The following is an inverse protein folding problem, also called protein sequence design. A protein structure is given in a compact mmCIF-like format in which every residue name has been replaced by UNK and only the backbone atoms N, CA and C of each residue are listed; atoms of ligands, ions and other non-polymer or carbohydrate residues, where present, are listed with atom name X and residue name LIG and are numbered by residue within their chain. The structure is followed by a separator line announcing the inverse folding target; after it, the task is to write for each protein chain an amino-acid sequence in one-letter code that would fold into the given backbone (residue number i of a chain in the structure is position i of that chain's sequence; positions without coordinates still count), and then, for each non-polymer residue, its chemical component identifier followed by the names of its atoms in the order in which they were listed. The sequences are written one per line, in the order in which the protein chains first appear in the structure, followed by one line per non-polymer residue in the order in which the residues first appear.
data_IF_726300100908
#
_entry.id   IF_726300100908
#
_cell.length_a   1.000
_cell.length_b   1.000
_cell.length_c   1.000
_cell.angle_alpha   90.00
_cell.angle_beta   90.00
_cell.angle_gamma   90.00
#
_symmetry.space_group_name_H-M   'P 1'
#
loop_
_entity.id
_entity.type
_entity.pdbx_description
1 polymer ?
#
# COMPACT_ATOMS: atom_id res chain seq x y z
N UNK A 1 1.60 -41.61 -27.77
CA UNK A 1 1.93 -41.50 -29.65
C UNK A 1 1.91 -39.79 -29.44
N UNK A 2 1.52 -39.00 -29.30
CA UNK A 2 1.33 -37.71 -29.25
C UNK A 2 2.85 -36.66 -29.82
N UNK A 3 4.08 -36.90 -29.77
CA UNK A 3 5.09 -36.19 -30.30
C UNK A 3 5.20 -36.33 -31.44
N UNK A 4 4.60 -37.10 -32.31
CA UNK A 4 5.39 -37.27 -33.99
C UNK A 4 4.62 -36.21 -34.88
N UNK A 5 5.45 -34.68 -35.00
CA UNK A 5 4.80 -33.79 -35.55
C UNK A 5 4.73 -32.92 -35.78
N UNK A 6 4.75 -32.41 -34.19
CA UNK A 6 4.15 -30.85 -33.70
C UNK A 6 5.71 -29.85 -34.01
N UNK A 7 5.71 -29.13 -34.66
CA UNK A 7 6.72 -28.04 -34.67
C UNK A 7 7.50 -27.48 -33.13
N UNK A 8 8.71 -27.74 -32.82
CA UNK A 8 9.44 -26.80 -31.71
C UNK A 8 9.11 -25.15 -31.46
N UNK A 9 8.27 -24.63 -32.60
CA UNK A 9 8.57 -23.20 -32.81
C UNK A 9 6.92 -22.76 -32.83
N UNK A 10 6.69 -21.78 -32.29
CA UNK A 10 7.43 -20.86 -31.20
C UNK A 10 7.67 -21.66 -30.29
N UNK A 11 8.80 -21.04 -29.30
CA UNK A 11 9.29 -21.54 -28.38
C UNK A 11 8.26 -21.18 -27.24
N UNK A 12 7.54 -22.11 -26.18
CA UNK A 12 6.62 -21.91 -25.51
C UNK A 12 7.51 -21.84 -23.76
N UNK A 13 7.68 -21.25 -22.69
CA UNK A 13 8.32 -21.40 -21.48
C UNK A 13 6.97 -20.33 -20.77
N UNK A 14 5.94 -21.68 -19.82
CA UNK A 14 5.06 -21.58 -18.80
C UNK A 14 5.72 -20.76 -17.44
N UNK A 15 5.94 -20.39 -16.84
CA UNK A 15 6.67 -20.12 -14.65
C UNK A 15 5.52 -19.70 -14.42
N UNK A 16 5.13 -20.61 -13.28
CA UNK A 16 4.04 -20.30 -12.19
C UNK A 16 4.53 -20.10 -10.98
N UNK A 17 4.95 -18.76 -10.38
CA UNK A 17 5.52 -17.97 -9.39
C UNK A 17 4.92 -19.04 -8.16
N UNK A 18 3.91 -18.58 -7.91
CA UNK A 18 2.98 -18.88 -6.61
C UNK A 18 1.59 -19.27 -7.25
N UNK A 19 0.44 -19.31 -6.21
CA UNK A 19 -0.94 -19.82 -6.57
C UNK A 19 -1.82 -18.19 -7.22
N UNK A 20 -0.99 -17.58 -7.30
CA UNK A 20 -1.41 -16.10 -8.42
C UNK A 20 -0.89 -15.86 -9.69
N UNK A 21 0.39 -16.05 -9.22
CA UNK A 21 1.11 -15.15 -9.94
C UNK A 21 1.95 -16.55 -11.25
N UNK A 22 2.21 -16.19 -12.44
CA UNK A 22 2.63 -16.42 -13.26
C UNK A 22 3.42 -15.87 -14.48
N UNK A 23 4.31 -16.26 -15.56
CA UNK A 23 4.61 -15.90 -16.62
C UNK A 23 4.39 -16.57 -17.91
N UNK A 24 4.07 -16.30 -18.86
CA UNK A 24 4.41 -17.12 -20.07
C UNK A 24 5.02 -16.07 -20.88
N UNK A 25 6.36 -16.43 -21.63
CA UNK A 25 7.42 -16.45 -22.66
C UNK A 25 6.93 -17.05 -23.56
N UNK A 26 6.49 -16.01 -24.80
CA UNK A 26 6.30 -16.99 -26.34
C UNK A 26 7.00 -16.45 -27.13
N UNK A 27 8.01 -17.00 -28.21
CA UNK A 27 8.82 -16.45 -28.60
C UNK A 27 10.08 -15.22 -28.18
N UNK A 28 10.26 -15.38 -26.93
CA UNK A 28 10.98 -14.77 -25.82
C UNK A 28 10.32 -13.26 -25.43
N UNK A 29 8.96 -13.07 -26.34
CA UNK A 29 8.06 -12.07 -25.35
C UNK A 29 7.15 -12.44 -24.11
N UNK A 30 7.64 -11.64 -23.15
CA UNK A 30 6.97 -12.08 -21.83
C UNK A 30 5.35 -11.22 -21.43
N UNK A 31 5.00 -12.54 -21.05
CA UNK A 31 3.60 -11.97 -20.54
C UNK A 31 3.22 -12.55 -19.20
N UNK A 32 2.80 -11.47 -18.42
CA UNK A 32 2.54 -12.02 -17.14
C UNK A 32 1.29 -12.21 -17.16
N UNK A 33 0.93 -13.27 -15.78
CA UNK A 33 -0.20 -13.87 -15.29
C UNK A 33 -0.06 -13.26 -13.95
N UNK A 34 -1.44 -13.00 -13.74
CA UNK A 34 -1.60 -12.33 -12.05
C UNK A 34 -3.73 -12.99 -12.12
N UNK A 35 -3.71 -14.19 -11.73
CA UNK A 35 -4.91 -14.53 -11.40
C UNK A 35 -5.04 -15.35 -10.58
N UNK A 36 -6.62 -16.09 -10.35
CA UNK A 36 -6.82 -16.62 -9.13
C UNK A 36 -6.17 -17.94 -9.35
N UNK A 37 -6.53 -18.68 -10.98
CA UNK A 37 -5.74 -19.88 -10.89
C UNK A 37 -4.51 -19.29 -12.23
N UNK A 38 -3.38 -19.05 -11.92
CA UNK A 38 -2.24 -18.79 -13.20
C UNK A 38 -2.48 -19.78 -13.60
N UNK A 39 -2.41 -21.14 -13.53
CA UNK A 39 -2.18 -21.98 -14.42
C UNK A 39 -3.14 -22.01 -15.76
N UNK A 40 -4.31 -21.87 -14.73
CA UNK A 40 -5.47 -21.90 -16.19
C UNK A 40 -5.46 -20.90 -17.01
N UNK A 41 -5.10 -19.48 -16.78
CA UNK A 41 -4.93 -18.37 -16.93
C UNK A 41 -3.56 -17.98 -18.29
N UNK A 42 -2.29 -18.52 -17.81
CA UNK A 42 -1.60 -18.74 -18.73
C UNK A 42 -1.84 -19.93 -19.29
N UNK A 43 -2.05 -21.23 -19.73
CA UNK A 43 -3.10 -22.25 -20.26
C UNK A 43 -3.65 -21.74 -21.45
N UNK A 44 -4.29 -20.75 -21.34
CA UNK A 44 -5.66 -19.65 -22.37
C UNK A 44 -4.68 -18.81 -22.82
N UNK A 45 -3.91 -17.86 -22.26
CA UNK A 45 -2.60 -17.37 -23.52
C UNK A 45 -1.89 -18.30 -24.33
N UNK A 46 -1.66 -19.14 -23.98
CA UNK A 46 -0.65 -20.27 -25.10
C UNK A 46 -1.75 -20.71 -25.81
N UNK A 47 -2.93 -21.39 -25.82
CA UNK A 47 -4.25 -21.74 -26.56
C UNK A 47 -4.92 -21.02 -27.28
N UNK A 48 -4.87 -19.38 -27.28
CA UNK A 48 -4.91 -18.45 -28.26
C UNK A 48 -4.02 -18.44 -29.11
N UNK A 49 -2.81 -18.71 -28.14
CA UNK A 49 -1.72 -18.61 -29.63
C UNK A 49 -1.27 -20.01 -30.71
N UNK A 50 -2.21 -20.43 -30.19
CA UNK A 50 -2.30 -22.41 -30.66
C UNK A 50 -3.30 -21.93 -31.78
N UNK A 51 -4.50 -21.44 -31.67
CA UNK A 51 -5.81 -21.00 -32.82
C UNK A 51 -5.29 -19.73 -33.32
N UNK A 52 -4.18 -18.93 -33.01
CA UNK A 52 -4.37 -17.80 -34.41
C UNK A 52 -2.66 -18.68 -35.26
N UNK A 53 -2.20 -19.72 -34.98
CA UNK A 53 -1.16 -20.39 -35.72
C UNK A 53 -2.37 -21.36 -36.30
N UNK A 54 -3.18 -21.99 -36.11
CA UNK A 54 -4.05 -22.88 -36.41
C UNK A 54 -3.44 -24.17 -36.49
N UNK A 55 -2.56 -24.72 -35.02
CA UNK A 55 -1.92 -26.06 -35.18
C UNK A 55 -1.22 -26.33 -33.35
N UNK A 56 -1.46 -27.11 -32.62
CA UNK A 56 -0.78 -27.25 -31.56
C UNK A 56 0.81 -26.80 -31.40
N UNK A 57 0.76 -26.15 -29.99
CA UNK A 57 2.01 -25.78 -29.38
C UNK A 57 3.06 -26.26 -28.62
N UNK A 58 4.08 -26.86 -28.94
CA UNK A 58 5.21 -27.21 -27.32
C UNK A 58 5.45 -26.59 -26.15
N UNK A 59 5.01 -26.25 -25.41
CA UNK A 59 5.44 -25.36 -24.08
C UNK A 59 5.88 -26.63 -23.05
N UNK A 60 7.07 -25.85 -22.70
CA UNK A 60 7.33 -26.31 -21.10
C UNK A 60 6.85 -25.57 -19.85
N UNK A 61 6.20 -26.29 -18.95
CA UNK A 61 5.65 -25.84 -17.70
C UNK A 61 6.06 -25.58 -16.78
N UNK A 62 6.80 -24.66 -15.85
CA UNK A 62 7.88 -24.83 -14.70
C UNK A 62 6.75 -24.21 -13.65
N UNK A 63 6.59 -25.48 -12.53
CA UNK A 63 5.92 -25.08 -11.42
C UNK A 63 6.50 -24.47 -10.49
N UNK A 64 5.96 -23.98 -9.31
CA UNK A 64 6.50 -23.27 -8.32
C UNK A 64 7.49 -24.07 -7.38
N UNK A 65 7.36 -25.34 -7.64
CA UNK A 65 8.33 -26.18 -7.00
C UNK A 65 10.15 -26.47 -7.45
N UNK A 66 9.86 -25.64 -8.71
CA UNK A 66 10.70 -25.58 -10.12
C UNK A 66 10.52 -26.77 -10.89
N UNK A 67 9.61 -27.40 -10.97
CA UNK A 67 9.52 -29.32 -11.59
C UNK A 67 8.82 -28.94 -13.03
N UNK A 68 9.75 -28.93 -13.94
CA UNK A 68 9.13 -28.90 -15.24
C UNK A 68 8.61 -29.92 -16.09
N UNK A 69 7.60 -29.38 -16.80
CA UNK A 69 6.52 -30.17 -17.54
C UNK A 69 6.76 -29.79 -19.01
N UNK A 70 6.86 -30.61 -20.07
CA UNK A 70 6.76 -30.67 -21.17
C UNK A 70 5.56 -31.01 -21.62
N UNK A 71 4.67 -29.83 -22.26
CA UNK A 71 3.12 -29.70 -22.83
C UNK A 71 3.14 -29.65 -24.12
N UNK A 72 2.09 -30.47 -25.45
CA UNK A 72 1.85 -30.15 -26.10
C UNK A 72 -0.12 -29.02 -25.57
N UNK A 73 -0.23 -28.35 -25.98
CA UNK A 73 -1.15 -27.08 -25.90
C UNK A 73 -1.87 -27.18 -27.42
N UNK A 74 -3.31 -27.18 -27.11
CA UNK A 74 -4.43 -27.26 -28.42
C UNK A 74 -4.74 -26.12 -28.75
N UNK A 75 -5.29 -25.78 -29.96
CA UNK A 75 -6.06 -24.49 -30.12
C UNK A 75 -7.58 -24.71 -29.36
N UNK A 76 -7.55 -25.66 -29.18
CA UNK A 76 -8.92 -25.70 -28.18
C UNK A 76 -8.87 -25.84 -26.75
N UNK A 77 -7.53 -26.00 -26.20
CA UNK A 77 -7.22 -25.47 -25.15
C UNK A 77 -7.31 -26.64 -24.02
N UNK A 78 -7.00 -28.01 -24.79
CA UNK A 78 -6.81 -29.22 -24.50
C UNK A 78 -5.37 -29.64 -24.64
N UNK A 79 -5.06 -30.07 -23.36
CA UNK A 79 -3.21 -30.53 -22.69
C UNK A 79 -3.43 -31.86 -23.09
N UNK A 80 -1.66 -32.24 -23.59
CA UNK A 80 -1.48 -33.52 -23.46
C UNK A 80 0.22 -33.11 -22.81
N UNK A 81 0.37 -34.22 -21.93
CA UNK A 81 1.62 -34.32 -21.49
C UNK A 81 2.49 -35.59 -22.01
N UNK A 82 3.82 -34.85 -22.31
CA UNK A 82 5.24 -35.94 -23.29
C UNK A 82 5.29 -36.44 -21.73
N UNK A 83 5.41 -37.65 -22.11
CA UNK A 83 6.72 -38.51 -21.17
C UNK A 83 8.24 -37.85 -21.30
N UNK A 84 8.76 -38.05 -19.99
CA UNK A 84 10.20 -37.65 -20.04
C UNK A 84 10.99 -38.84 -20.81
N UNK A 85 11.72 -38.73 -21.74
CA UNK A 85 12.58 -39.34 -22.56
C UNK A 85 13.37 -39.87 -21.52
N UNK A 86 13.08 -41.34 -20.85
CA UNK A 86 14.60 -42.17 -20.16
C UNK A 86 15.39 -42.63 -21.28
N UNK A 87 16.55 -42.14 -21.41
CA UNK A 87 17.86 -42.44 -22.53
C UNK A 87 18.01 -43.69 -22.44
N UNK A 88 17.67 -44.36 -23.63
CA UNK A 88 17.92 -45.50 -24.46
C UNK A 88 19.25 -45.40 -24.87
N UNK A 89 20.65 -45.73 -23.90
CA UNK A 89 21.97 -46.34 -24.55
C UNK A 89 21.60 -47.65 -25.98
N UNK A 90 22.47 -47.22 -26.84
CA UNK A 90 22.18 -48.26 -28.07
C UNK A 90 22.63 -49.77 -27.45
N UNK A 91 22.24 -50.71 -28.22
CA UNK A 91 22.78 -51.73 -28.69
C UNK A 91 22.06 -52.90 -29.49
N UNK A 92 22.39 -52.56 -30.81
CA UNK A 92 21.76 -53.36 -32.34
C UNK A 92 21.30 -54.89 -32.05
N UNK A 93 20.53 -55.63 -33.24
CA UNK A 93 20.20 -56.59 -32.87
C UNK A 93 18.88 -57.18 -33.65
N UNK A 94 18.82 -57.13 -34.53
CA UNK A 94 18.25 -58.04 -35.08
C UNK A 94 16.62 -58.54 -34.81
N UNK A 95 15.64 -58.20 -35.64
CA UNK A 95 14.30 -59.80 -35.67
C UNK A 95 13.25 -58.59 -35.11
N UNK A 96 12.76 -58.89 -36.30
CA UNK A 96 11.28 -58.39 -36.43
C UNK A 96 10.49 -59.67 -37.04
N UNK A 97 8.88 -59.95 -37.60
CA UNK A 97 7.98 -60.18 -35.97
C UNK A 97 6.96 -61.40 -36.23
N UNK A 98 6.63 -61.09 -35.00
CA UNK A 98 5.14 -61.98 -35.02
C UNK A 98 4.70 -61.96 -33.32
N UNK A 99 3.12 -61.62 -33.22
CA UNK A 99 2.30 -61.48 -31.89
C UNK A 99 1.37 -62.44 -32.46
N UNK A 100 0.41 -62.52 -31.48
CA UNK A 100 -0.22 -61.62 -30.28
C UNK A 100 -0.84 -62.64 -29.45
N UNK A 101 -1.35 -62.03 -28.14
CA UNK A 101 -2.46 -62.34 -26.87
C UNK A 101 -2.34 -62.58 -25.38
N UNK A 102 -1.44 -62.75 -24.93
CA UNK A 102 -1.82 -63.63 -23.77
C UNK A 102 -1.45 -62.72 -22.21
N UNK A 103 -0.82 -61.46 -22.77
CA UNK A 103 -0.37 -60.76 -21.46
C UNK A 103 -1.35 -59.61 -20.89
N UNK A 104 -2.70 -59.54 -21.47
CA UNK A 104 -3.75 -58.73 -20.36
C UNK A 104 -4.33 -59.39 -18.99
N UNK A 105 -4.02 -60.61 -19.04
CA UNK A 105 -4.84 -61.45 -17.66
C UNK A 105 -3.42 -61.41 -16.48
N UNK A 106 -2.53 -61.57 -16.67
CA UNK A 106 -1.08 -61.54 -15.83
C UNK A 106 -1.06 -60.59 -14.62
N UNK A 107 -1.05 -59.26 -15.34
CA UNK A 107 -0.98 -57.95 -14.74
C UNK A 107 -1.63 -57.52 -13.88
N UNK A 108 -2.80 -57.68 -13.81
CA UNK A 108 -3.91 -57.52 -12.86
C UNK A 108 -3.60 -58.48 -11.48
N UNK A 109 -3.15 -59.59 -11.18
CA UNK A 109 -3.03 -60.51 -10.14
C UNK A 109 -1.82 -59.94 -9.52
N UNK A 110 -0.75 -59.81 -10.13
CA UNK A 110 0.36 -59.04 -9.60
C UNK A 110 0.08 -57.81 -9.08
N UNK A 111 -0.85 -56.94 -9.19
CA UNK A 111 -0.95 -55.61 -8.74
C UNK A 111 -1.32 -55.94 -7.22
N UNK A 112 -2.59 -56.61 -7.55
CA UNK A 112 -3.23 -57.20 -5.76
C UNK A 112 -2.41 -57.51 -5.26
N UNK A 113 -1.45 -58.97 -5.13
CA UNK A 113 -0.58 -59.54 -4.53
C UNK A 113 0.53 -58.66 -3.73
N UNK A 114 0.83 -57.18 -4.66
CA UNK A 114 2.26 -56.94 -4.31
C UNK A 114 1.59 -55.41 -3.58
N UNK A 115 0.45 -55.13 -4.09
CA UNK A 115 -0.21 -53.92 -3.02
C UNK A 115 -0.52 -54.46 -1.37
N UNK A 116 -0.86 -56.18 -1.25
CA UNK A 116 -1.30 -56.41 0.00
C UNK A 116 0.18 -56.89 0.77
N UNK A 117 1.07 -57.16 0.22
CA UNK A 117 2.82 -57.34 0.89
C UNK A 117 3.04 -55.77 1.11
N UNK A 118 2.92 -54.83 0.20
CA UNK A 118 3.87 -53.71 0.56
C UNK A 118 2.83 -53.00 1.80
N UNK A 119 1.95 -52.83 2.07
CA UNK A 119 0.96 -52.47 2.86
C UNK A 119 0.98 -53.07 4.16
N UNK A 120 1.51 -54.24 3.67
CA UNK A 120 1.78 -55.09 5.55
C UNK A 120 3.19 -55.01 6.12
N UNK A 121 4.12 -54.95 5.19
CA UNK A 121 5.66 -54.76 5.59
C UNK A 121 6.11 -53.36 5.98
N UNK A 122 5.45 -52.27 5.28
CA UNK A 122 5.90 -50.92 5.57
C UNK A 122 5.64 -50.08 6.07
N UNK A 123 4.34 -50.30 7.19
CA UNK A 123 3.45 -50.00 7.68
C UNK A 123 4.39 -49.03 8.89
N UNK A 124 4.86 -49.51 9.14
CA UNK A 124 5.81 -49.26 10.57
C UNK A 124 7.39 -48.51 10.36
N UNK A 125 7.22 -48.07 8.76
CA UNK A 125 8.87 -47.23 8.53
C UNK A 125 8.12 -45.66 8.01
N UNK A 126 7.83 -44.51 9.20
CA UNK A 126 7.60 -43.32 7.99
C UNK A 126 9.30 -43.01 7.27
N UNK A 127 8.47 -43.23 5.85
CA UNK A 127 10.16 -42.48 5.32
C UNK A 127 10.73 -40.84 5.97
N UNK A 128 11.74 -40.95 6.44
CA UNK A 128 12.43 -39.51 6.98
C UNK A 128 12.37 -38.92 5.39
N UNK A 129 10.70 -37.38 5.45
CA UNK A 129 10.64 -37.05 4.49
C UNK A 129 11.92 -35.89 4.53
N UNK A 130 12.34 -36.01 3.13
CA UNK A 130 13.17 -35.20 2.08
C UNK A 130 12.71 -33.90 2.90
N UNK A 131 14.14 -33.20 3.68
CA UNK A 131 14.10 -32.10 4.19
C UNK A 131 14.09 -30.83 3.10
N UNK A 132 13.12 -30.99 2.44
CA UNK A 132 12.82 -29.79 1.01
C UNK A 132 13.12 -28.88 1.68
N UNK A 133 14.91 -28.71 1.14
CA UNK A 133 15.40 -27.26 1.64
C UNK A 133 14.90 -25.97 0.50
N UNK A 134 13.85 -25.60 0.75
CA UNK A 134 13.18 -24.67 -0.23
C UNK A 134 14.03 -23.36 -0.62
N UNK A 135 14.42 -23.52 -1.65
CA UNK A 135 15.57 -22.74 -2.45
C UNK A 135 14.79 -21.82 -3.03
N UNK A 136 15.54 -20.40 -1.68
CA UNK A 136 14.56 -19.04 -1.85
C UNK A 136 15.31 -18.28 -2.82
N UNK A 137 13.75 -17.94 -3.61
CA UNK A 137 14.13 -17.16 -5.15
C UNK A 137 14.87 -15.70 -4.43
N UNK A 138 15.50 -15.44 -5.72
CA UNK A 138 16.64 -14.20 -5.41
C UNK A 138 15.42 -13.35 -5.21
N UNK A 139 15.80 -12.58 -4.10
CA UNK A 139 15.45 -11.46 -3.58
C UNK A 139 15.23 -10.48 -4.77
N UNK A 140 14.32 -9.20 -5.27
CA UNK A 140 14.58 -8.35 -5.43
C UNK A 140 15.18 -7.09 -5.81
N UNK A 141 15.76 -6.66 -6.48
CA UNK A 141 17.29 -6.32 -6.56
C UNK A 141 17.12 -4.90 -5.62
N UNK A 142 17.72 -4.88 -4.52
CA UNK A 142 17.27 -2.95 -3.97
C UNK A 142 17.61 -1.88 -4.51
N UNK A 143 17.07 -1.24 -3.91
CA UNK A 143 17.32 0.43 -5.01
C UNK A 143 18.96 0.76 -4.28
N UNK A 144 18.84 1.31 -5.01
CA UNK A 144 20.36 2.05 -4.72
C UNK A 144 20.63 3.20 -3.68
N UNK A 145 20.86 2.76 -2.29
CA UNK A 145 20.85 3.05 -1.00
C UNK A 145 22.43 3.99 -1.00
N UNK A 146 22.83 5.29 -0.61
CA UNK A 146 23.92 5.64 -0.74
C UNK A 146 24.23 6.83 0.52
N UNK A 147 25.25 6.74 1.16
CA UNK A 147 25.36 8.57 1.54
C UNK A 147 25.62 9.11 0.80
N UNK A 148 24.95 10.58 1.08
CA UNK A 148 25.05 12.17 0.15
C UNK A 148 24.98 13.38 1.05
N UNK A 149 25.50 14.33 -0.01
CA UNK A 149 25.55 16.18 0.90
C UNK A 149 24.37 16.68 0.35
N UNK A 150 23.37 17.20 1.09
CA UNK A 150 22.52 17.90 0.24
C UNK A 150 22.80 19.62 0.35
N UNK A 151 23.23 19.71 -0.97
CA UNK A 151 23.63 21.52 -0.99
C UNK A 151 22.42 22.37 -1.86
N UNK A 152 21.48 21.88 -2.16
CA UNK A 152 20.57 22.60 -2.66
C UNK A 152 19.90 23.78 -2.61
N UNK A 153 19.88 23.78 -0.74
CA UNK A 153 19.24 24.96 -0.17
C UNK A 153 19.21 24.79 1.45
N UNK A 154 19.15 25.99 2.14
CA UNK A 154 18.99 25.63 3.58
C UNK A 154 18.81 24.65 4.37
N UNK A 155 19.40 23.75 5.44
CA UNK A 155 18.74 22.48 5.57
C UNK A 155 17.92 22.74 7.13
N UNK A 156 17.24 22.56 7.44
CA UNK A 156 16.35 22.67 9.12
C UNK A 156 16.86 22.54 10.12
N UNK A 157 16.96 23.71 11.01
CA UNK A 157 17.44 23.96 12.10
C UNK A 157 18.00 22.89 12.95
N UNK A 158 18.86 22.14 13.23
CA UNK A 158 19.33 21.12 13.82
C UNK A 158 19.37 19.81 13.26
N UNK A 159 19.34 20.17 11.66
CA UNK A 159 20.11 18.80 11.15
C UNK A 159 21.45 19.64 10.42
N UNK A 160 22.05 18.48 9.61
CA UNK A 160 23.55 18.96 8.65
C UNK A 160 23.16 18.23 7.71
N UNK A 161 23.80 19.10 6.38
CA UNK A 161 23.54 18.83 5.26
C UNK A 161 23.98 17.56 5.09
N UNK A 162 24.70 16.57 5.71
CA UNK A 162 25.28 15.11 5.82
C UNK A 162 24.05 14.43 5.62
N UNK A 163 23.69 13.70 4.60
CA UNK A 163 22.49 12.44 4.47
C UNK A 163 23.27 11.34 5.40
N UNK A 164 22.62 10.82 5.64
CA UNK A 164 22.89 8.97 6.02
C UNK A 164 22.89 8.50 4.99
N UNK A 165 21.70 8.58 4.19
CA UNK A 165 21.54 7.69 2.92
C UNK A 165 20.72 9.00 2.25
N UNK A 166 20.80 8.77 0.70
CA UNK A 166 19.91 9.10 -0.23
C UNK A 166 19.25 7.69 -0.94
N UNK A 167 18.46 8.41 -1.81
CA UNK A 167 17.71 7.21 -2.39
C UNK A 167 16.59 7.68 -3.88
N UNK A 168 16.92 7.68 -5.23
CA UNK A 168 16.26 8.27 -5.88
C UNK A 168 14.88 7.55 -6.02
N UNK A 169 13.94 8.44 -6.65
CA UNK A 169 12.22 8.17 -6.26
C UNK A 169 11.82 7.35 -7.61
N UNK A 170 10.53 7.16 -7.92
CA UNK A 170 9.75 7.43 -9.30
C UNK A 170 9.47 8.75 -9.39
N UNK A 171 9.52 9.59 -10.91
CA UNK A 171 8.94 11.06 -11.00
C UNK A 171 8.02 11.32 -10.38
N UNK A 172 7.15 12.52 -9.70
CA UNK A 172 6.23 12.71 -9.43
C UNK A 172 5.28 11.50 -8.42
N UNK A 173 6.24 10.84 -7.48
CA UNK A 173 5.71 10.44 -6.69
C UNK A 173 6.92 11.19 -4.95
N UNK A 174 5.96 10.99 -3.88
CA UNK A 174 6.81 11.68 -2.52
C UNK A 174 6.79 10.48 -1.71
N UNK A 175 8.01 10.50 -0.70
CA UNK A 175 7.66 9.42 0.03
C UNK A 175 6.73 9.69 1.06
N UNK A 176 6.44 8.53 2.11
CA UNK A 176 5.82 8.29 3.47
C UNK A 176 6.08 8.28 4.49
N UNK A 177 6.47 8.61 5.76
CA UNK A 177 7.27 8.30 6.95
C UNK A 177 6.04 8.28 7.52
N UNK A 178 6.47 7.20 8.53
CA UNK A 178 5.38 6.28 9.32
C UNK A 178 5.40 7.30 10.35
N UNK A 179 3.68 7.39 11.07
CA UNK A 179 3.28 7.98 12.54
C UNK A 179 4.26 8.01 13.85
N UNK A 180 5.00 6.45 13.46
CA UNK A 180 5.74 6.38 14.69
C UNK A 180 7.32 6.88 14.21
N UNK A 181 7.54 7.69 13.47
CA UNK A 181 8.79 8.22 12.81
C UNK A 181 10.02 6.60 12.62
N UNK A 182 9.59 5.82 12.81
CA UNK A 182 10.19 4.60 12.31
C UNK A 182 10.09 3.58 11.12
N UNK A 183 10.14 4.02 10.17
CA UNK A 183 9.82 3.77 8.55
C UNK A 183 9.87 4.90 7.71
N UNK A 184 10.63 5.05 6.54
CA UNK A 184 9.91 5.49 5.53
C UNK A 184 9.73 4.69 4.03
N UNK A 185 8.56 4.78 3.23
CA UNK A 185 8.13 4.34 2.34
C UNK A 185 8.39 5.44 1.26
N UNK A 186 8.68 4.81 -0.43
CA UNK A 186 8.74 5.56 -1.15
C UNK A 186 8.21 4.09 -2.51
N UNK A 187 8.02 4.76 -3.62
CA UNK A 187 8.29 4.16 -5.13
C UNK A 187 9.49 4.32 -5.75
N UNK A 188 10.01 3.37 -6.14
CA UNK A 188 11.51 3.40 -6.79
C UNK A 188 10.99 3.42 -8.15
N UNK A 189 12.41 4.06 -9.49
CA UNK A 189 12.30 4.77 -10.67
C UNK A 189 11.71 2.88 -11.00
N UNK A 190 11.49 1.80 -10.85
CA UNK A 190 11.70 1.00 -11.33
C UNK A 190 9.92 -0.03 -10.69
N UNK A 191 9.33 0.93 -10.54
CA UNK A 191 8.28 0.80 -9.84
C UNK A 191 8.15 -0.70 -9.07
N UNK A 192 8.68 -0.16 -7.74
CA UNK A 192 8.59 -1.14 -6.46
C UNK A 192 8.22 -0.29 -5.21
N UNK A 193 7.43 -0.69 -4.48
CA UNK A 193 7.24 -0.12 -3.11
C UNK A 193 8.17 -0.57 -2.73
N UNK A 194 9.06 0.29 -1.62
CA UNK A 194 10.61 0.14 -0.56
C UNK A 194 10.41 0.74 0.43
N UNK A 195 10.10 -0.11 1.33
CA UNK A 195 10.40 0.51 2.89
C UNK A 195 11.31 0.05 3.80
N UNK A 196 12.06 1.51 4.26
CA UNK A 196 13.30 1.07 4.78
C UNK A 196 12.62 1.84 6.06
N UNK A 197 14.32 1.44 7.11
CA UNK A 197 14.48 2.21 8.50
C UNK A 197 14.86 3.05 8.45
N UNK A 198 15.29 3.99 9.51
CA UNK A 198 15.33 4.96 9.55
C UNK A 198 17.22 5.22 9.37
N UNK A 199 17.58 4.22 9.01
CA UNK A 199 19.18 4.05 8.93
C UNK A 199 19.22 3.79 7.35
N UNK A 200 18.26 3.45 6.53
CA UNK A 200 18.49 3.31 5.04
C UNK A 200 18.28 2.01 4.29
N UNK A 201 18.42 1.25 5.65
CA UNK A 201 18.05 -0.06 5.67
C UNK A 201 16.69 -0.98 4.91
N UNK A 202 17.09 -1.32 3.84
CA UNK A 202 15.97 -1.60 3.26
C UNK A 202 14.74 -3.35 4.19
N UNK A 203 13.98 -2.63 4.65
CA UNK A 203 12.98 -3.52 5.44
C UNK A 203 12.49 -4.93 4.61
N UNK A 204 11.52 -4.36 3.87
CA UNK A 204 10.76 -4.86 2.71
C UNK A 204 10.79 -4.01 1.07
N UNK A 205 10.37 -4.53 0.14
CA UNK A 205 10.21 -3.93 -0.93
C UNK A 205 9.24 -5.01 -1.90
N UNK A 206 8.40 -4.75 -2.58
CA UNK A 206 7.82 -5.32 -3.10
C UNK A 206 7.31 -4.89 -5.16
N UNK A 207 6.58 -5.29 -5.90
CA UNK A 207 6.65 -4.59 -7.17
C UNK A 207 4.63 -3.79 -7.20
N UNK A 208 5.18 -2.84 -7.87
CA UNK A 208 3.44 -2.04 -7.77
C UNK A 208 3.53 -1.52 -9.77
N UNK A 209 2.49 -0.94 -9.84
CA UNK A 209 1.85 -0.55 -11.17
C UNK A 209 3.17 0.93 -11.76
N UNK A 210 3.73 0.75 -12.90
CA UNK A 210 4.14 2.36 -13.20
C UNK A 210 3.08 3.48 -12.82
N UNK A 211 1.94 3.16 -12.97
CA UNK A 211 1.03 4.43 -13.11
C UNK A 211 0.52 4.49 -11.04
N UNK A 212 1.48 3.69 -10.25
CA UNK A 212 1.33 3.64 -8.84
C UNK A 212 1.57 5.23 -8.44
N UNK A 213 0.64 5.74 -7.32
CA UNK A 213 0.54 7.46 -6.79
C UNK A 213 1.21 7.30 -5.43
N UNK A 214 1.68 7.92 -5.01
CA UNK A 214 2.67 7.71 -3.65
C UNK A 214 2.17 7.19 -2.76
N UNK A 215 3.21 6.05 -2.11
CA UNK A 215 2.73 5.72 -0.72
C UNK A 215 1.86 6.33 0.24
N UNK A 216 1.27 5.22 1.16
CA UNK A 216 1.03 6.19 2.20
C UNK A 216 0.55 5.57 3.42
N UNK A 217 1.09 5.89 4.80
CA UNK A 217 0.58 4.68 5.72
C UNK A 217 -0.54 5.70 6.46
N UNK A 218 -1.10 4.23 6.22
CA UNK A 218 -3.10 4.00 6.91
C UNK A 218 -2.66 2.90 7.60
N UNK A 219 -4.29 2.84 7.74
CA UNK A 219 -4.75 1.31 8.50
C UNK A 219 -5.99 0.81 7.73
N UNK A 220 -6.03 -0.60 8.20
CA UNK A 220 -7.19 -1.53 7.62
C UNK A 220 -7.34 -2.89 8.17
N UNK A 221 -8.67 -2.32 8.81
CA UNK A 221 -9.35 -3.06 9.95
C UNK A 221 -8.41 -2.93 10.79
N UNK A 222 -8.00 -1.66 11.18
CA UNK A 222 -7.48 -1.20 12.66
C UNK A 222 -5.70 -1.51 12.60
N UNK A 223 -5.06 -2.44 11.60
CA UNK A 223 -3.85 -3.11 11.72
C UNK A 223 -3.11 -1.58 10.79
N UNK A 224 -1.78 -0.85 10.83
CA UNK A 224 -0.98 -0.24 9.98
C UNK A 224 -0.49 -0.94 8.40
N UNK A 225 -0.69 -0.49 7.60
CA UNK A 225 -0.33 -0.99 6.24
C UNK A 225 0.36 0.36 5.52
N UNK A 226 1.43 -0.31 5.00
CA UNK A 226 1.61 0.74 3.36
C UNK A 226 0.88 0.24 2.19
N UNK A 227 -0.15 1.51 2.13
CA UNK A 227 -0.98 1.59 1.11
C UNK A 227 -0.13 3.03 -0.29
N UNK A 228 -0.57 2.01 -1.48
CA UNK A 228 -0.43 2.42 -2.91
C UNK A 228 -1.28 2.32 -4.09
N UNK A 229 -2.13 3.47 -4.47
CA UNK A 229 -3.04 3.57 -5.46
C UNK A 229 -2.62 3.62 -6.80
N UNK A 230 -2.96 2.55 -7.53
CA UNK A 230 -2.67 2.95 -9.13
C UNK A 230 -3.94 2.95 -9.78
N UNK A 231 -4.32 3.25 -11.29
CA UNK A 231 -5.70 3.07 -12.16
C UNK A 231 -6.45 1.97 -11.66
N UNK A 232 -5.92 1.40 -11.36
CA UNK A 232 -6.43 -0.14 -11.61
C UNK A 232 -6.82 -0.85 -10.46
N UNK A 233 -5.96 -0.86 -9.29
CA UNK A 233 -5.89 -1.13 -7.60
C UNK A 233 -5.65 0.00 -7.12
N UNK A 234 -6.29 0.01 -5.69
CA UNK A 234 -5.41 0.20 -4.31
C UNK A 234 -4.65 -1.65 -3.46
N UNK A 235 -3.81 -1.02 -3.57
CA UNK A 235 -2.68 -2.54 -2.66
C UNK A 235 -2.18 -2.08 -2.03
N UNK A 236 -2.22 -2.60 -1.23
CA UNK A 236 -1.56 -2.52 0.25
C UNK A 236 -1.25 -3.53 0.60
N UNK A 237 -0.10 -3.74 1.95
CA UNK A 237 0.99 -4.30 2.22
C UNK A 237 0.94 -4.34 4.65
N UNK A 238 0.69 -5.27 4.91
CA UNK A 238 1.16 -5.34 6.40
C UNK A 238 2.47 -4.18 6.62
N UNK A 239 3.02 -3.60 7.45
CA UNK A 239 3.53 -2.45 7.61
C UNK A 239 4.91 -3.60 7.80
N UNK A 240 5.47 -4.34 8.41
CA UNK A 240 6.24 -5.75 7.96
C UNK A 240 7.17 -6.34 6.78
N UNK A 241 6.12 -5.94 5.86
CA UNK A 241 6.49 -6.25 4.61
C UNK A 241 5.68 -7.55 4.20
N UNK A 242 4.56 -8.44 4.76
CA UNK A 242 3.97 -9.63 4.67
C UNK A 242 2.99 -9.34 3.04
N UNK A 243 2.42 -10.18 2.59
CA UNK A 243 1.64 -10.56 1.21
C UNK A 243 0.87 -9.50 1.14
N UNK A 244 1.34 -9.01 -0.27
CA UNK A 244 0.49 -7.54 -0.41
C UNK A 244 -1.31 -7.72 -0.68
N UNK A 245 -2.15 -7.11 -0.09
CA UNK A 245 -3.41 -7.43 -0.76
C UNK A 245 -4.07 -6.56 -1.71
N UNK A 246 -4.72 -7.04 -2.86
CA UNK A 246 -4.95 -6.16 -4.07
C UNK A 246 -6.40 -6.08 -3.97
N UNK A 247 -7.05 -4.68 -4.02
CA UNK A 247 -8.32 -4.49 -4.16
C UNK A 247 -8.31 -3.92 -6.23
N UNK A 248 -9.13 -4.47 -6.65
CA UNK A 248 -9.15 -3.81 -7.64
C UNK A 248 -10.53 -2.65 -8.24
N UNK A 249 -10.14 -2.01 -8.66
CA UNK A 249 -10.85 -0.18 -8.71
C UNK A 249 -11.43 -0.49 -9.70
N UNK A 250 -12.77 -0.32 -9.80
CA UNK A 250 -13.66 0.22 -10.61
C UNK A 250 -12.81 1.77 -11.55
N UNK A 251 -13.14 2.05 -13.26
CA UNK A 251 -12.62 3.10 -14.05
C UNK A 251 -13.15 4.34 -12.81
N UNK A 252 -12.32 5.58 -13.07
CA UNK A 252 -12.64 6.65 -12.08
C UNK A 252 -13.22 6.97 -10.58
N UNK A 253 -12.51 5.74 -10.52
CA UNK A 253 -12.44 5.53 -8.94
C UNK A 253 -11.54 6.73 -8.59
N UNK A 254 -11.89 7.02 -7.02
CA UNK A 254 -11.02 8.20 -6.22
C UNK A 254 -10.88 7.50 -4.81
N UNK A 255 -9.82 7.50 -4.34
CA UNK A 255 -9.43 6.90 -3.21
C UNK A 255 -8.90 8.15 -2.39
N UNK A 256 -9.01 8.25 -1.44
CA UNK A 256 -8.66 9.53 -0.13
C UNK A 256 -8.28 8.83 1.02
N UNK A 257 -7.20 9.58 1.75
CA UNK A 257 -6.25 8.85 2.99
C UNK A 257 -6.19 10.20 3.97
N UNK A 258 -7.00 11.01 4.17
CA UNK A 258 -7.47 11.85 4.92
C UNK A 258 -7.65 11.57 6.45
N UNK A 259 -8.67 10.37 6.47
CA UNK A 259 -8.79 9.90 8.30
C UNK A 259 -7.41 8.88 7.91
N UNK A 260 -8.13 7.90 9.45
CA UNK A 260 -7.32 6.85 9.42
C UNK A 260 -7.09 5.92 8.51
N UNK A 261 -8.01 5.67 8.05
CA UNK A 261 -8.14 4.35 6.74
C UNK A 261 -8.66 5.27 5.22
N UNK A 262 -8.48 4.24 4.25
CA UNK A 262 -8.68 4.66 2.80
C UNK A 262 -10.08 4.96 2.85
N UNK A 263 -10.69 6.15 2.19
CA UNK A 263 -11.74 6.16 1.56
C UNK A 263 -12.15 6.17 -0.08
N UNK A 264 -13.30 5.07 0.00
CA UNK A 264 -13.13 5.11 -2.07
C UNK A 264 -14.47 5.50 -2.65
N UNK A 265 -14.30 6.28 -3.69
CA UNK A 265 -15.48 6.77 -4.03
C UNK A 265 -15.57 6.68 -5.48
N UNK A 266 -16.61 6.01 -6.10
CA UNK A 266 -17.01 6.05 -7.62
C UNK A 266 -18.59 5.98 -8.00
N UNK A 267 -18.65 6.22 -9.26
CA UNK A 267 -20.17 5.70 -9.68
C UNK A 267 -21.20 5.18 -9.07
N UNK A 268 -20.97 4.34 -8.04
CA UNK A 268 -21.78 3.55 -7.29
C UNK A 268 -22.09 3.77 -6.10
N UNK A 269 -21.01 4.53 -5.17
CA UNK A 269 -21.17 5.39 -4.29
C UNK A 269 -19.61 5.57 -3.30
N UNK A 270 -20.29 5.19 -2.17
CA UNK A 270 -18.95 5.43 -1.25
C UNK A 270 -18.23 4.39 -0.60
N UNK A 271 -17.39 4.02 -0.24
CA UNK A 271 -17.09 2.39 0.03
C UNK A 271 -15.87 2.72 1.50
N UNK A 272 -16.03 1.93 2.26
CA UNK A 272 -14.62 1.34 3.35
C UNK A 272 -14.16 0.65 3.03
N UNK A 273 -12.77 0.49 3.40
CA UNK A 273 -11.83 -0.75 3.15
C UNK A 273 -12.04 -1.83 4.06
N UNK A 274 -12.36 -3.23 3.83
CA UNK A 274 -12.35 -4.08 5.03
C UNK A 274 -11.88 -5.18 4.34
N UNK A 275 -10.44 -6.04 4.61
CA UNK A 275 -10.23 -7.11 3.76
C UNK A 275 -9.50 -6.30 2.90
N UNK A 276 -10.08 -7.41 1.90
CA UNK A 276 -9.70 -7.30 0.27
C UNK A 276 -10.87 -7.01 -0.53
N UNK A 277 -12.11 -6.79 0.44
CA UNK A 277 -12.99 -5.68 -0.37
C UNK A 277 -13.55 -4.28 0.26
N UNK A 278 -14.31 -4.11 -0.53
CA UNK A 278 -14.99 -2.58 -0.66
C UNK A 278 -16.48 -2.94 -0.12
N UNK A 279 -16.34 -2.21 1.11
CA UNK A 279 -17.92 -2.33 1.80
C UNK A 279 -18.56 -0.92 1.62
N UNK A 280 -20.11 -0.90 0.94
CA UNK A 280 -20.83 0.21 0.62
C UNK A 280 -20.96 0.88 2.01
N UNK A 281 -21.35 2.19 1.96
CA UNK A 281 -21.78 2.98 3.07
C UNK A 281 -23.49 2.86 2.68
N UNK A 282 -24.70 2.86 3.43
CA UNK A 282 -25.68 2.97 3.08
C UNK A 282 -26.27 4.36 3.20
N UNK A 283 -26.12 5.24 2.09
CA UNK A 283 -26.32 6.69 1.30
C UNK A 283 -27.62 6.53 1.83
N UNK A 284 -28.84 6.07 2.27
CA UNK A 284 -29.92 6.50 2.22
C UNK A 284 -30.10 6.45 3.99
N UNK A 285 -28.88 6.65 4.89
CA UNK A 285 -29.14 6.89 5.98
C UNK A 285 -27.96 8.31 5.94
N UNK A 286 -27.21 8.43 5.22
CA UNK A 286 -26.56 9.96 5.44
C UNK A 286 -27.64 11.05 5.28
N UNK A 287 -27.66 11.63 6.47
CA UNK A 287 -28.17 12.86 7.24
C UNK A 287 -28.68 13.93 5.29
N UNK A 288 -29.97 14.63 5.36
CA UNK A 288 -29.43 15.76 3.98
C UNK A 288 -28.72 16.84 4.81
N UNK A 289 -27.90 17.38 3.36
CA UNK A 289 -27.01 18.44 3.60
C UNK A 289 -25.83 17.67 4.81
N UNK A 290 -25.42 16.50 4.87
CA UNK A 290 -24.19 15.82 5.12
C UNK A 290 -23.39 15.65 3.94
N UNK A 291 -22.11 15.87 4.30
CA UNK A 291 -21.17 15.25 3.57
C UNK A 291 -20.27 14.38 4.00
N UNK A 292 -19.58 13.34 3.11
CA UNK A 292 -18.94 12.35 3.12
C UNK A 292 -17.23 13.13 3.42
N UNK A 293 -16.83 13.18 4.69
CA UNK A 293 -15.39 13.58 5.51
C UNK A 293 -14.53 13.01 4.72
N UNK A 294 -14.00 11.64 5.54
CA UNK A 294 -13.27 10.99 5.74
C UNK A 294 -13.49 9.16 6.41
N UNK A 295 -12.56 8.53 5.91
CA UNK A 295 -13.17 7.24 6.28
C UNK A 295 -11.90 6.81 8.43
N UNK A 296 -12.74 6.54 9.05
CA UNK A 296 -11.43 6.18 10.69
C UNK A 296 -11.87 4.45 10.61
N UNK A 297 -11.36 4.04 10.49
CA UNK A 297 -11.03 2.04 10.43
C UNK A 297 -12.47 2.02 9.19
N UNK A 298 -13.40 1.30 9.87
CA UNK A 298 -14.63 0.66 9.04
C UNK A 298 -15.91 1.93 8.93
N UNK A 299 -15.65 3.13 9.86
CA UNK A 299 -16.35 3.94 10.26
C UNK A 299 -15.99 5.36 9.21
N UNK A 300 -17.16 5.72 8.42
CA UNK A 300 -16.92 7.41 7.46
C UNK A 300 -17.84 7.92 8.12
N UNK A 301 -16.73 9.60 8.84
CA UNK A 301 -17.67 10.63 9.13
C UNK A 301 -17.89 11.27 8.57
N UNK A 302 -19.27 11.87 8.45
CA UNK A 302 -19.92 12.83 8.15
C UNK A 302 -19.94 13.88 8.69
N UNK A 303 -20.15 15.32 7.85
CA UNK A 303 -20.19 16.66 8.83
C UNK A 303 -21.52 17.18 7.73
N UNK A 304 -22.12 17.93 8.67
CA UNK A 304 -23.45 18.83 8.42
C UNK A 304 -22.69 20.44 7.71
N UNK A 305 -22.90 21.59 7.15
CA UNK A 305 -21.76 22.36 7.01
C UNK A 305 -22.10 22.93 8.63
N UNK A 306 -23.57 23.11 9.30
CA UNK A 306 -24.35 23.98 10.27
C UNK A 306 -24.22 22.81 11.06
N UNK A 307 -24.50 22.31 12.05
CA UNK A 307 -24.28 21.42 13.30
C UNK A 307 -23.12 20.72 13.28
N UNK A 308 -24.04 19.09 14.19
CA UNK A 308 -23.14 18.52 14.58
C UNK A 308 -22.34 17.54 13.48
N UNK A 309 -21.56 16.46 13.71
CA UNK A 309 -21.21 15.52 13.02
C UNK A 309 -21.57 14.15 13.31
N UNK A 310 -21.37 13.06 12.44
CA UNK A 310 -22.01 11.51 12.63
C UNK A 310 -20.60 10.30 12.36
N UNK A 311 -20.94 9.49 12.63
CA UNK A 311 -19.81 7.91 12.33
C UNK A 311 -20.90 7.01 11.67
N UNK A 312 -20.87 7.01 10.46
CA UNK A 312 -21.59 5.78 10.16
C UNK A 312 -20.81 4.69 9.64
N UNK A 313 -21.10 3.26 9.51
CA UNK A 313 -20.32 1.84 9.54
C UNK A 313 -21.41 1.22 8.85
N UNK A 314 -20.90 0.10 7.81
CA UNK A 314 -21.26 -0.41 6.91
C UNK A 314 -22.80 -1.78 7.65
N UNK A 315 -23.90 -1.86 7.67
CA UNK A 315 -24.83 -2.33 8.27
C UNK A 315 -24.96 -2.03 9.78
N UNK A 316 -24.61 -1.07 10.44
CA UNK A 316 -24.86 0.04 11.35
C UNK A 316 -26.04 0.99 10.72
N UNK A 317 -26.54 1.14 12.25
CA UNK A 317 -27.04 2.52 12.29
C UNK A 317 -26.51 3.77 12.65
N UNK A 318 -26.88 5.04 11.75
CA UNK A 318 -25.70 6.18 11.90
C UNK A 318 -25.51 6.42 13.11
N UNK A 319 -24.34 7.31 13.87
CA UNK A 319 -24.70 7.59 15.34
C UNK A 319 -24.06 8.97 15.20
N UNK A 320 -25.07 9.93 15.54
CA UNK A 320 -24.59 11.09 15.98
C UNK A 320 -23.60 11.49 17.02
N UNK A 321 -22.91 12.28 16.90
CA UNK A 321 -21.51 12.82 17.68
C UNK A 321 -21.62 13.91 17.99
N UNK A 322 -22.82 14.19 19.58
CA UNK A 322 -22.83 15.47 20.36
C UNK A 322 -21.66 16.15 20.90
N UNK A 323 -20.86 17.28 20.20
CA UNK A 323 -19.77 17.96 20.76
C UNK A 323 -20.18 18.84 21.57
N UNK A 324 -18.92 18.84 22.50
CA UNK A 324 -19.12 19.95 23.96
C UNK A 324 -18.97 21.40 23.45
N UNK A 325 -19.61 22.33 23.35
CA UNK A 325 -19.42 23.85 23.18
C UNK A 325 -17.83 24.23 24.32
N UNK A 326 -17.36 25.26 24.09
CA UNK A 326 -16.27 25.99 24.71
C UNK A 326 -16.87 26.71 25.49
N UNK A 327 -16.48 27.51 26.53
CA UNK A 327 -16.20 28.58 27.26
C UNK A 327 -16.50 29.89 26.33
N UNK A 328 -18.09 30.20 26.73
CA UNK A 328 -17.84 31.94 25.67
C UNK A 328 -18.49 31.71 24.11
N UNK A 329 -19.21 30.27 24.06
CA UNK A 329 -19.94 30.15 22.93
C UNK A 329 -21.42 30.16 23.30
N UNK A 330 -22.22 30.86 22.22
CA UNK A 330 -23.59 30.48 22.10
C UNK A 330 -24.35 28.60 22.47
N UNK A 331 -23.20 27.75 22.37
CA UNK A 331 -23.62 26.88 22.54
C UNK A 331 -23.84 26.03 20.69
N UNK A 332 -23.99 26.99 19.86
CA UNK A 332 -24.22 26.92 18.39
C UNK A 332 -23.27 26.71 17.71
N UNK A 333 -22.99 25.38 16.48
CA UNK A 333 -22.04 25.58 15.77
C UNK A 333 -22.31 26.56 14.67
N UNK A 334 -21.12 27.34 14.22
CA UNK A 334 -21.07 28.12 13.47
C UNK A 334 -20.96 27.28 11.56
N UNK A 335 -19.85 26.56 12.15
CA UNK A 335 -19.33 25.65 10.85
C UNK A 335 -18.50 24.43 11.77
N UNK A 336 -18.71 23.13 10.60
CA UNK A 336 -17.66 22.20 10.51
C UNK A 336 -16.58 22.79 9.59
N UNK A 337 -15.57 23.05 9.68
CA UNK A 337 -14.57 23.33 8.71
C UNK A 337 -13.93 22.16 7.85
N UNK A 338 -12.77 21.55 8.67
CA UNK A 338 -12.33 20.22 8.19
C UNK A 338 -12.34 19.26 9.08
N UNK A 339 -11.70 18.13 8.38
CA UNK A 339 -11.60 16.89 9.64
C UNK A 339 -10.23 16.09 9.03
N UNK A 340 -9.64 15.95 10.41
CA UNK A 340 -8.19 15.00 9.40
C UNK A 340 -8.46 13.26 10.66
N UNK A 341 -7.56 12.39 10.61
CA UNK A 341 -7.70 11.25 11.39
C UNK A 341 -7.88 11.93 12.95
N UNK A 342 -8.80 11.25 13.41
CA UNK A 342 -9.15 11.65 14.56
C UNK A 342 -9.68 12.83 15.36
N UNK A 343 -9.84 13.82 14.68
CA UNK A 343 -10.13 15.02 14.84
C UNK A 343 -11.10 15.61 13.87
N UNK A 344 -11.89 17.40 14.32
CA UNK A 344 -12.62 17.65 13.66
C UNK A 344 -12.18 18.94 13.87
N UNK A 345 -12.43 20.15 13.06
CA UNK A 345 -12.49 21.62 13.34
C UNK A 345 -13.49 21.96 13.40
N UNK A 346 -14.30 22.76 14.15
CA UNK A 346 -15.15 23.55 14.51
C UNK A 346 -14.84 24.70 14.72
N UNK A 347 -16.12 25.66 14.06
CA UNK A 347 -16.07 27.22 14.76
C UNK A 347 -18.00 27.19 15.57
N UNK A 348 -17.31 27.70 16.79
CA UNK A 348 -18.50 28.04 17.61
C UNK A 348 -18.87 29.57 17.19
N UNK A 349 -20.08 29.78 17.30
CA UNK A 349 -20.74 31.21 17.41
C UNK A 349 -20.55 32.02 18.76
N UNK A 350 -20.31 32.94 18.89
CA UNK A 350 -20.40 33.67 20.27
C UNK A 350 -21.17 34.99 20.29
N UNK A 351 -21.67 35.40 21.62
CA UNK A 351 -22.51 36.50 21.55
C UNK A 351 -22.17 37.53 20.62
N UNK A 352 -21.14 38.28 20.00
CA UNK A 352 -20.70 38.71 19.20
C UNK A 352 -20.12 37.80 17.55
N UNK A 353 -20.13 38.91 16.71
CA UNK A 353 -19.72 38.56 15.65
C UNK A 353 -18.74 37.46 15.59
N UNK A 354 -17.76 37.46 16.38
CA UNK A 354 -16.55 36.63 16.56
C UNK A 354 -17.16 34.68 16.78
N UNK A 355 -15.79 34.39 15.95
CA UNK A 355 -15.91 32.58 16.52
C UNK A 355 -15.26 31.90 17.07
N UNK A 356 -15.40 31.21 17.61
CA UNK A 356 -14.45 30.11 18.78
C UNK A 356 -13.93 28.92 17.98
N UNK A 357 -12.81 28.66 17.03
CA UNK A 357 -12.41 27.91 16.65
C UNK A 357 -11.58 26.45 17.68
N UNK A 358 -12.46 25.52 17.63
CA UNK A 358 -12.59 24.28 18.42
C UNK A 358 -11.62 23.05 17.70
N UNK A 359 -10.83 22.24 18.25
CA UNK A 359 -10.43 21.03 17.58
C UNK A 359 -11.45 19.79 18.45
N UNK A 360 -12.08 19.29 17.65
CA UNK A 360 -12.76 18.00 18.69
C UNK A 360 -12.34 16.71 18.30
N UNK A 361 -12.25 15.71 19.07
CA UNK A 361 -12.07 14.10 18.74
C UNK A 361 -13.49 13.74 17.77
N UNK A 362 -13.11 13.05 16.67
CA UNK A 362 -14.22 12.65 15.96
C UNK A 362 -15.30 11.84 16.44
N UNK A 363 -14.64 10.75 17.69
CA UNK A 363 -15.47 9.94 18.22
C UNK A 363 -16.18 10.53 19.13
N UNK A 364 -15.79 11.44 20.04
CA UNK A 364 -16.30 11.62 21.46
C UNK A 364 -17.46 12.96 21.40
N UNK A 365 -16.75 14.06 20.58
CA UNK A 365 -16.90 15.16 20.20
C UNK A 365 -16.31 16.19 21.40
N UNK A 366 -15.34 15.60 22.47
CA UNK A 366 -14.33 16.43 23.57
C UNK A 366 -13.78 17.30 22.70
N UNK A 367 -13.55 18.71 23.07
CA UNK A 367 -12.45 19.48 22.79
C UNK A 367 -10.99 18.83 23.15
N UNK A 368 -10.19 19.10 22.35
CA UNK A 368 -8.99 18.80 22.26
C UNK A 368 -8.55 19.85 22.19
N UNK A 369 -8.30 20.49 21.25
CA UNK A 369 -7.99 22.27 21.76
C UNK A 369 -8.61 23.40 21.26
N UNK A 370 -8.88 24.56 22.23
CA UNK A 370 -9.72 25.69 22.20
C UNK A 370 -8.60 26.72 22.21
N UNK A 371 -8.59 27.46 20.29
CA UNK A 371 -8.06 28.69 19.89
C UNK A 371 -8.87 29.71 20.68
N UNK A 372 -8.16 30.73 20.24
CA UNK A 372 -8.83 32.34 20.37
C UNK A 372 -9.34 32.40 19.69
N UNK A 373 -10.69 33.64 20.46
CA UNK A 373 -11.43 33.95 19.34
C UNK A 373 -10.41 34.52 18.05
N UNK A 374 -11.71 34.31 16.80
CA UNK A 374 -11.07 35.10 15.55
C UNK A 374 -12.60 35.92 15.24
N UNK A 375 -12.31 36.90 14.07
CA UNK A 375 -13.57 36.69 13.45
C UNK A 375 -13.92 35.61 12.29
N UNK A 376 -14.69 35.90 11.92
CA UNK A 376 -15.30 35.20 11.39
C UNK A 376 -14.52 34.59 9.43
N UNK A 377 -13.88 35.72 9.04
CA UNK A 377 -13.41 36.14 7.63
C UNK A 377 -11.92 34.78 8.10
N UNK A 378 -11.19 35.54 9.43
CA UNK A 378 -10.04 35.50 9.41
C UNK A 378 -10.19 33.51 9.73
N UNK A 379 -11.48 32.89 10.36
CA UNK A 379 -11.33 31.69 11.02
C UNK A 379 -11.60 30.96 9.52
N UNK A 380 -12.72 31.36 8.76
CA UNK A 380 -12.69 31.12 7.11
C UNK A 380 -11.03 30.84 6.32
N UNK A 381 -10.54 31.92 6.41
CA UNK A 381 -9.17 31.72 5.68
C UNK A 381 -8.00 30.56 6.26
N UNK A 382 -8.23 30.25 7.35
CA UNK A 382 -6.94 29.71 8.01
C UNK A 382 -7.01 28.04 7.36
N UNK A 383 -5.96 27.67 7.05
CA UNK A 383 -5.70 26.18 6.88
C UNK A 383 -5.40 25.44 7.76
N UNK A 384 -5.63 24.25 7.96
CA UNK A 384 -5.31 23.01 8.73
C UNK A 384 -4.12 22.08 8.56
N UNK A 385 -2.80 22.23 9.55
CA UNK A 385 -1.69 21.38 8.86
C UNK A 385 -1.49 20.39 10.13
N UNK A 386 -2.00 19.38 9.84
CA UNK A 386 -1.19 18.72 10.66
C UNK A 386 -0.11 17.81 10.78
N UNK A 387 0.83 17.53 11.49
CA UNK A 387 2.06 16.66 11.11
C UNK A 387 1.60 15.15 10.82
N UNK A 388 2.28 14.73 10.41
CA UNK A 388 1.94 12.95 10.02
C UNK A 388 1.90 12.07 11.16
N UNK A 389 2.99 12.42 12.07
CA UNK A 389 2.93 11.94 13.64
C UNK A 389 1.62 12.07 14.39
N UNK A 390 0.49 12.66 14.42
CA UNK A 390 -0.76 13.59 14.57
C UNK A 390 -0.30 14.23 16.49
N UNK A 391 1.17 14.50 16.55
CA UNK A 391 2.06 15.02 17.71
C UNK A 391 1.50 16.67 17.81
N UNK A 392 1.84 17.30 16.76
CA UNK A 392 1.24 18.75 16.45
C UNK A 392 0.42 18.77 15.24
N UNK A 393 -0.30 20.49 15.34
CA UNK A 393 -0.81 20.69 14.38
C UNK A 393 -1.15 22.54 14.13
N UNK A 394 -1.35 22.98 13.33
CA UNK A 394 -1.52 23.98 13.15
C UNK A 394 -2.52 24.47 12.58
N UNK A 395 -3.58 25.78 13.10
CA UNK A 395 -4.76 26.06 12.55
C UNK A 395 -4.90 27.54 12.34
N UNK A 396 -4.45 28.31 11.07
CA UNK A 396 -3.82 29.59 11.53
C UNK A 396 -2.73 30.07 12.06
N UNK A 397 -2.96 30.73 12.94
CA UNK A 397 -2.18 31.51 14.02
C UNK A 397 -1.90 30.27 15.47
N UNK A 398 -3.17 29.08 14.66
CA UNK A 398 -3.21 28.61 16.65
C UNK A 398 -2.04 26.86 16.09
N UNK A 399 -1.09 27.15 17.25
CA UNK A 399 -0.33 25.99 16.98
C UNK A 399 -0.83 25.25 18.55
N UNK A 400 -0.56 23.46 18.07
CA UNK A 400 -1.62 22.58 18.95
C UNK A 400 -0.73 21.83 19.01
N UNK A 401 -0.27 21.50 20.32
CA UNK A 401 0.33 20.28 20.54
C UNK A 401 -0.84 19.00 21.15
N UNK A 402 -1.34 18.26 20.59
CA UNK A 402 -1.71 17.34 20.61
C UNK A 402 -1.42 16.36 21.81
N UNK A 403 0.16 15.99 22.09
CA UNK A 403 0.54 15.17 22.99
C UNK A 403 -0.13 15.85 24.40
N UNK A 404 0.43 17.33 24.23
CA UNK A 404 0.54 17.55 25.88
C UNK A 404 -0.98 18.46 26.24
N UNK A 405 -1.74 18.90 25.00
CA UNK A 405 -3.37 19.66 25.05
C UNK A 405 -2.23 21.27 25.37
N UNK A 406 -1.42 21.26 24.75
CA UNK A 406 -1.25 23.05 25.28
C UNK A 406 -1.39 23.64 23.64
N UNK A 407 -1.55 24.73 23.57
CA UNK A 407 -2.26 25.68 22.24
C UNK A 407 -1.16 26.75 22.70
N UNK A 408 -0.80 27.20 21.50
CA UNK A 408 -0.18 28.64 21.65
C UNK A 408 -0.76 29.60 20.28
N UNK A 409 -1.02 30.65 20.21
CA UNK A 409 -1.76 31.64 19.87
C UNK A 409 -0.37 32.39 19.28
N UNK A 410 0.10 32.69 18.11
CA UNK A 410 0.80 33.03 17.35
C UNK A 410 0.61 34.21 16.40
N UNK A 411 0.62 35.22 17.08
CA UNK A 411 0.27 36.38 15.66
C UNK A 411 0.92 36.40 14.94
N UNK A 412 0.61 36.75 13.37
CA UNK A 412 1.42 37.04 12.10
C UNK A 412 2.21 35.84 11.87
N UNK A 413 1.90 34.45 12.34
CA UNK A 413 2.25 33.29 12.09
C UNK A 413 1.48 32.86 10.94
N UNK A 414 1.95 32.57 9.82
CA UNK A 414 1.04 31.63 8.93
C UNK A 414 1.77 30.06 8.72
N UNK A 415 1.06 29.01 9.04
CA UNK A 415 1.65 27.70 8.95
C UNK A 415 1.66 27.54 7.48
N UNK A 416 2.85 26.36 7.17
CA UNK A 416 2.88 25.82 5.70
C UNK A 416 3.32 24.23 5.69
N UNK A 417 3.66 24.14 7.05
CA UNK A 417 4.01 22.44 6.73
C UNK A 417 4.38 22.37 8.56
N UNK A 418 4.23 20.81 8.54
CA UNK A 418 4.50 20.27 10.10
C UNK A 418 4.86 18.89 10.08
N UNK A 419 6.13 18.61 10.68
CA UNK A 419 6.80 17.56 10.93
C UNK A 419 7.85 17.37 11.98
N UNK A 420 8.42 16.27 12.95
CA UNK A 420 9.22 16.20 13.92
C UNK A 420 8.89 17.24 15.11
N UNK A 421 7.37 17.11 15.32
CA UNK A 421 7.07 17.88 16.84
C UNK A 421 7.12 19.59 16.57
N UNK A 422 7.57 20.15 14.88
CA UNK A 422 7.46 21.20 14.78
C UNK A 422 6.67 21.78 13.72
N UNK A 423 5.81 22.81 13.70
CA UNK A 423 5.13 23.70 12.71
C UNK A 423 5.88 25.10 12.07
N UNK A 424 6.33 24.39 10.47
CA UNK A 424 6.80 25.13 9.76
C UNK A 424 5.95 26.23 9.18
N UNK A 425 6.59 27.70 8.85
CA UNK A 425 5.72 28.67 8.34
C UNK A 425 6.13 30.25 7.93
N UNK A 426 5.43 30.54 7.41
CA UNK A 426 6.10 32.62 7.78
C UNK A 426 6.01 33.00 9.23
N UNK A 427 6.71 33.97 9.78
CA UNK A 427 6.55 35.21 10.74
C UNK A 427 6.50 36.48 9.98
N UNK A 428 5.83 36.65 10.07
CA UNK A 428 5.92 38.23 9.11
C UNK A 428 6.53 37.80 7.83
N UNK A 429 7.65 38.76 7.34
CA UNK A 429 8.14 38.09 6.35
C UNK A 429 9.24 37.17 6.39
N UNK A 430 9.40 36.87 7.23
CA UNK A 430 10.77 35.90 7.15
C UNK A 430 10.01 34.38 7.27
N UNK A 431 10.62 33.26 7.24
CA UNK A 431 10.72 31.71 7.45
C UNK A 431 10.67 31.42 9.07
N UNK A 432 10.00 30.73 9.73
CA UNK A 432 10.07 30.38 10.81
C UNK A 432 9.44 29.05 11.06
N UNK A 433 10.12 28.62 12.06
CA UNK A 433 9.34 27.23 12.90
C UNK A 433 8.54 27.72 14.35
N UNK A 434 8.05 26.71 14.70
CA UNK A 434 7.47 26.75 16.05
C UNK A 434 7.38 25.40 16.72
N UNK A 435 7.70 24.91 17.81
CA UNK A 435 8.06 24.17 18.44
C UNK A 435 6.66 23.89 19.21
N UNK A 436 5.98 23.03 19.39
CA UNK A 436 4.76 23.64 20.33
C UNK A 436 4.93 23.52 21.45
N UNK A 437 4.06 24.58 22.53
CA UNK A 437 4.81 25.18 23.70
C UNK A 437 5.59 25.88 23.81
N UNK A 438 5.70 26.10 22.62
CA UNK A 438 6.67 27.59 22.22
C UNK A 438 6.59 28.66 21.88
N UNK A 439 6.08 29.67 22.98
CA UNK A 439 5.58 30.79 22.32
C UNK A 439 6.18 31.70 21.38
N UNK A 440 7.79 31.92 21.16
CA UNK A 440 8.46 32.42 20.11
C UNK A 440 9.07 31.47 19.18
N UNK A 441 8.34 32.21 17.82
CA UNK A 441 9.14 31.37 16.69
C UNK A 441 10.48 31.75 16.36
N UNK A 442 11.05 30.50 15.73
CA UNK A 442 12.54 30.77 15.38
C UNK A 442 12.52 31.46 14.33
N UNK A 443 13.87 32.14 13.99
CA UNK A 443 13.53 32.74 12.45
C UNK A 443 14.51 31.66 11.71
N UNK A 444 13.85 31.28 10.82
CA UNK A 444 15.24 30.78 9.68
C UNK A 444 15.06 31.42 8.28
N UNK A 445 15.61 30.75 7.13
CA UNK A 445 15.59 31.15 5.75
C UNK A 445 14.54 30.45 5.06
N UNK A 446 13.70 31.59 4.74
CA UNK A 446 12.65 31.02 3.84
C UNK A 446 12.80 29.93 2.80
N UNK A 447 13.60 29.84 2.33
CA UNK A 447 13.86 28.78 1.29
C UNK A 447 14.37 27.44 1.67
N UNK A 448 14.76 27.46 3.28
CA UNK A 448 14.90 26.22 3.87
C UNK A 448 14.42 25.42 3.14
N UNK A 449 14.90 23.92 3.16
CA UNK A 449 13.94 22.57 2.77
C UNK A 449 13.43 22.39 4.30
N UNK A 450 11.96 22.37 4.15
CA UNK A 450 11.41 21.83 5.22
C UNK A 450 11.12 20.28 4.99
N UNK A 451 11.11 19.36 6.58
CA UNK A 451 10.94 18.17 6.23
C UNK A 451 9.67 17.75 5.83
N UNK A 452 9.67 16.44 4.60
CA UNK A 452 8.01 15.89 4.53
C UNK A 452 8.07 15.21 5.64
N UNK A 453 8.62 14.97 6.86
CA UNK A 453 8.75 14.06 7.75
C UNK A 453 10.13 13.92 8.46
N UNK A 454 9.97 13.37 9.69
CA UNK A 454 11.41 12.39 10.80
C UNK A 454 11.44 11.35 10.96
N UNK A 455 11.93 10.55 10.82
CA UNK A 455 12.34 9.20 10.76
C UNK A 455 13.36 8.90 12.12
N UNK A 456 13.34 8.45 12.69
CA UNK A 456 14.27 8.56 14.12
C UNK A 456 14.64 9.78 14.38
N UNK A 457 16.07 9.62 13.83
CA UNK A 457 16.53 11.23 14.02
C UNK A 457 16.99 11.90 12.63
N UNK A 458 16.49 11.28 12.08
CA UNK A 458 16.81 12.06 10.42
C UNK A 458 15.63 12.92 9.80
N UNK A 459 15.94 14.29 9.57
CA UNK A 459 14.67 15.05 8.39
C UNK A 459 14.62 14.43 7.40
N UNK A 460 13.81 13.72 6.83
CA UNK A 460 13.22 13.26 5.48
C UNK A 460 12.86 14.58 4.50
N UNK A 461 13.93 14.95 3.47
CA UNK A 461 13.82 15.97 2.66
C UNK A 461 13.62 15.22 1.24
N UNK A 462 12.67 15.85 0.65
CA UNK A 462 12.55 15.79 -0.96
C UNK A 462 12.80 16.43 -1.59
N UNK A 463 14.10 16.41 -2.99
CA UNK A 463 14.25 17.17 -4.01
C UNK A 463 14.65 16.92 -5.13
N UNK A 464 13.58 16.96 -6.17
CA UNK A 464 13.49 17.11 -7.67
C UNK A 464 12.69 15.21 -6.86
N UNK A 465 13.49 14.32 -7.46
CA UNK A 465 13.27 12.79 -7.22
C UNK A 465 14.50 12.16 -6.73
N UNK A 466 14.97 12.84 -5.42
CA UNK A 466 15.95 11.96 -4.71
C UNK A 466 15.05 12.23 -3.54
N UNK A 467 15.32 11.56 -2.32
CA UNK A 467 15.37 11.42 -1.43
C UNK A 467 16.20 11.46 0.00
N UNK A 468 16.53 12.49 1.03
CA UNK A 468 17.71 12.36 1.56
C UNK A 468 17.07 12.30 3.02
N UNK A 469 17.80 12.07 3.56
CA UNK A 469 18.07 11.34 5.04
C UNK A 469 18.69 12.08 6.03
N UNK A 470 18.80 13.07 6.41
CA UNK A 470 20.01 14.14 7.20
C UNK A 470 19.93 14.02 8.15
N UNK A 471 21.27 13.93 8.65
CA UNK A 471 21.99 13.60 9.85
C UNK A 471 21.58 14.79 11.29
N UNK A 472 21.71 14.47 12.44
CA UNK A 472 21.84 15.47 12.95
C UNK A 472 23.59 16.16 13.20
N UNK A 473 23.27 17.09 13.34
CA UNK A 473 24.82 17.82 13.16
C UNK A 473 25.81 16.77 14.09
N UNK A 474 27.13 16.99 13.79
CA UNK A 474 27.97 16.42 14.50
C UNK A 474 27.97 16.83 15.95
N UNK A 475 27.97 16.37 17.17
CA UNK A 475 27.80 16.84 18.48
C UNK A 475 29.25 17.41 19.09
#
# INVERSE_FOLDING_TARGET
MADKGIPSWPKVTIRLYDAHNGEVKIAGRSHPVVDQDPRQAALAIVADRAAQLGRPIKATAVEPDGSSWPLVIHPDGSVDAIAPETGRRGGGGGGKPVWPVYVAIGVAVALLAGTLTYLLVFRNRTPKEPEVVATTLPPLPEPSIKPDVFNFRPVPSGWSNNAGWSVDVMPNTTPAVAPDGKQVAFITPDAKVAVLDPNGKVLWQDKVNKSSKSPVFTTVDGNQVVAVVSDDYLSYWPREGATGKFIKLASSTTVQFYGSSPLVFNKEGTFVVTGESLRPIDAAQIPRRASVMLAEGQQVLLAAYYGPWWLLEPDKPIAEVKPKSPPGSTGQIERVVVASAGRVLVLWKTKTENVIPVVHSTKSGDPVAICAQATASNAAGAKWIPDAEGKVAAWGTCVISVTTNKIDTIAGFEPLSAAGGRVYGRYNTSGAFVTAGQKVPKSVDLNMARPWGVAGNRAIILHDNVIYALNLPPG
#
